data_IF_991858056913
#
_entry.id   IF_991858056913
#
_cell.length_a   1.000
_cell.length_b   1.000
_cell.length_c   1.000
_cell.angle_alpha   90.00
_cell.angle_beta   90.00
_cell.angle_gamma   90.00
#
_symmetry.space_group_name_H-M   'P 1'
#
loop_
_entity.id
_entity.type
_entity.pdbx_description
1 polymer ?
#
# COMPACT_ATOMS: atom_id res chain seq x y z
N UNK A 1 5.39 17.71 8.48
CA UNK A 1 5.03 16.39 8.01
C UNK A 1 4.74 16.43 6.97
N UNK A 2 6.01 15.52 6.62
CA UNK A 2 5.69 14.90 5.14
C UNK A 2 4.73 14.04 4.73
N UNK A 3 4.14 13.91 3.94
CA UNK A 3 3.37 12.68 3.31
C UNK A 3 4.29 12.55 2.54
N UNK A 4 3.74 10.72 2.13
CA UNK A 4 5.08 9.72 1.79
C UNK A 4 3.53 8.31 1.16
N UNK A 5 4.18 8.63 -0.41
CA UNK A 5 3.14 7.06 -0.69
C UNK A 5 3.68 6.01 -0.71
N UNK A 6 3.19 5.11 0.24
CA UNK A 6 3.94 3.96 0.71
C UNK A 6 3.55 2.84 0.53
N UNK A 7 4.26 1.18 0.79
CA UNK A 7 2.81 -0.23 0.97
C UNK A 7 2.99 -0.13 2.34
N UNK A 8 1.76 -0.49 2.03
CA UNK A 8 1.69 -1.67 3.58
C UNK A 8 1.43 -2.97 3.85
N UNK A 9 2.19 -3.50 4.65
CA UNK A 9 1.92 -5.28 4.13
C UNK A 9 1.39 -5.61 4.79
N UNK A 10 -0.07 -6.22 3.75
CA UNK A 10 -0.77 -7.10 4.48
C UNK A 10 -0.95 -8.66 3.97
N UNK A 11 -1.78 -9.65 4.11
CA UNK A 11 -1.73 -10.94 3.73
C UNK A 11 -0.93 -11.61 4.65
N UNK A 12 -0.40 -12.65 4.23
CA UNK A 12 0.26 -14.24 5.23
C UNK A 12 1.38 -13.89 4.98
N UNK A 13 2.00 -15.06 6.66
CA UNK A 13 3.21 -15.70 5.92
C UNK A 13 3.39 -16.12 4.66
N UNK A 14 4.72 -15.99 4.13
CA UNK A 14 5.08 -16.38 2.68
C UNK A 14 4.24 -15.84 1.55
N UNK A 15 3.07 -15.15 1.54
CA UNK A 15 2.14 -14.73 0.80
C UNK A 15 1.99 -12.91 0.98
N UNK A 16 2.79 -12.33 0.75
CA UNK A 16 2.53 -10.64 0.99
C UNK A 16 1.69 -10.46 -0.11
N UNK A 17 0.56 -9.14 0.46
CA UNK A 17 0.07 -8.44 -0.16
C UNK A 17 -0.01 -6.90 0.12
N UNK A 18 -0.21 -6.05 -0.77
CA UNK A 18 0.11 -4.36 -0.45
C UNK A 18 -0.91 -3.77 -0.54
N UNK A 19 -1.28 -3.04 0.21
CA UNK A 19 -1.37 -1.36 0.25
C UNK A 19 -1.11 -0.48 -0.43
N UNK A 20 -0.97 0.51 -1.84
CA UNK A 20 -0.64 1.67 -1.78
C UNK A 20 -1.25 2.63 -1.06
N UNK A 21 -0.88 3.27 -0.39
CA UNK A 21 -1.78 4.51 1.07
C UNK A 21 -0.47 5.72 1.09
N UNK A 22 -1.24 6.51 1.17
CA UNK A 22 -0.83 8.12 1.67
C UNK A 22 -0.86 8.01 2.77
N UNK A 23 0.81 8.67 3.39
CA UNK A 23 0.62 8.91 5.24
C UNK A 23 1.83 9.37 5.24
N UNK A 24 1.58 10.17 6.63
CA UNK A 24 2.67 10.76 7.46
C UNK A 24 3.94 9.87 7.27
N UNK A 25 5.01 10.67 7.05
CA UNK A 25 6.15 9.42 7.07
C UNK A 25 6.44 8.91 8.65
N UNK A 26 5.90 9.65 9.60
CA UNK A 26 6.11 9.44 10.73
C UNK A 26 5.58 7.96 11.32
N UNK A 27 4.16 8.10 10.69
CA UNK A 27 3.48 6.68 11.24
C UNK A 27 3.52 5.68 11.25
N UNK A 28 3.67 4.71 12.06
CA UNK A 28 4.31 2.82 11.95
C UNK A 28 3.82 2.42 10.84
N UNK A 29 4.36 1.75 9.96
CA UNK A 29 4.16 1.29 8.34
C UNK A 29 2.62 0.28 8.23
N UNK A 30 2.20 -0.20 8.98
CA UNK A 30 0.53 -0.76 8.73
C UNK A 30 -0.05 -0.17 10.11
N UNK A 31 0.13 0.87 10.11
CA UNK A 31 -0.73 1.81 11.15
C UNK A 31 -1.64 3.07 10.00
N UNK A 32 -2.16 3.93 11.17
CA UNK A 32 -3.03 4.75 10.58
C UNK A 32 -2.28 5.53 9.19
N UNK A 33 -3.43 5.67 8.32
CA UNK A 33 -2.99 6.17 6.23
C UNK A 33 -4.12 7.43 6.60
N UNK A 34 -3.88 8.09 5.97
CA UNK A 34 -4.46 9.21 5.31
C UNK A 34 -5.79 8.56 4.18
N UNK A 35 -5.08 8.38 2.78
CA UNK A 35 -6.28 7.79 1.67
C UNK A 35 -5.29 6.52 1.35
N UNK A 36 -6.49 4.84 0.67
CA UNK A 36 -5.57 4.29 0.45
C UNK A 36 -5.78 4.63 -1.39
N UNK A 37 -4.67 4.73 -2.02
CA UNK A 37 -4.65 4.75 -3.58
C UNK A 37 -4.58 3.76 -4.43
N UNK A 38 -4.61 2.39 -3.69
CA UNK A 38 -4.52 1.38 -4.46
C UNK A 38 -3.75 -0.09 -3.58
N UNK A 39 -3.97 -1.27 -4.82
CA UNK A 39 -3.17 -2.43 -4.43
C UNK A 39 -2.04 -3.12 -5.12
N UNK A 40 -1.20 -3.35 -4.41
CA UNK A 40 -0.42 -4.43 -5.27
C UNK A 40 -0.01 -5.60 -4.69
N UNK A 41 -0.34 -6.76 -5.77
CA UNK A 41 -0.03 -8.28 -5.71
C UNK A 41 0.66 -8.64 -6.33
N UNK A 42 2.55 -8.85 -5.55
CA UNK A 42 3.35 -9.86 -6.12
C UNK A 42 3.17 -10.98 -6.31
N UNK A 43 1.93 -11.83 -5.98
CA UNK A 43 1.68 -12.87 -5.89
C UNK A 43 1.25 -13.54 -7.35
N UNK A 44 0.87 -12.60 -8.18
CA UNK A 44 0.08 -13.11 -9.54
C UNK A 44 1.46 -12.61 -10.37
N UNK A 45 1.49 -13.50 -11.62
CA UNK A 45 2.39 -13.38 -12.78
C UNK A 45 1.48 -12.95 -14.14
N UNK A 46 1.73 -11.82 -14.30
CA UNK A 46 1.82 -10.49 -14.08
C UNK A 46 1.85 -10.14 -12.75
N UNK A 47 2.18 -9.30 -12.00
CA UNK A 47 2.36 -8.74 -10.74
C UNK A 47 1.05 -8.05 -10.88
N UNK A 48 -0.19 -7.76 -9.95
CA UNK A 48 -1.37 -7.10 -10.18
C UNK A 48 -1.20 -5.57 -9.43
N UNK A 49 -1.48 -4.72 -10.09
CA UNK A 49 -1.62 -3.79 -9.62
C UNK A 49 -2.84 -2.93 -10.12
N UNK A 50 -3.17 -2.10 -8.98
CA UNK A 50 -4.85 -1.49 -9.46
C UNK A 50 -4.63 0.13 -8.39
N UNK A 51 -4.80 1.07 -9.28
CA UNK A 51 -4.40 1.72 -9.04
C UNK A 51 -5.64 2.96 -9.01
N UNK A 52 -5.90 3.59 -7.84
CA UNK A 52 -6.94 5.41 -8.09
C UNK A 52 -6.38 6.30 -8.72
N UNK A 53 -6.59 6.74 -9.84
CA UNK A 53 -5.99 7.75 -10.29
C UNK A 53 -6.81 8.94 -10.94
N UNK A 54 -8.06 8.49 -10.66
CA UNK A 54 -9.29 9.49 -10.78
C UNK A 54 -9.47 10.47 -9.78
N UNK A 55 -8.64 10.27 -8.86
CA UNK A 55 -9.25 11.75 -7.52
C UNK A 55 -9.99 13.48 -8.13
#
# INVERSE_FOLDING_TARGET
MPVKIRLQRHGKKGKPFYWIVAADARSTRDGKYLEKLGIYNPNTNPATVELDVDG
#
